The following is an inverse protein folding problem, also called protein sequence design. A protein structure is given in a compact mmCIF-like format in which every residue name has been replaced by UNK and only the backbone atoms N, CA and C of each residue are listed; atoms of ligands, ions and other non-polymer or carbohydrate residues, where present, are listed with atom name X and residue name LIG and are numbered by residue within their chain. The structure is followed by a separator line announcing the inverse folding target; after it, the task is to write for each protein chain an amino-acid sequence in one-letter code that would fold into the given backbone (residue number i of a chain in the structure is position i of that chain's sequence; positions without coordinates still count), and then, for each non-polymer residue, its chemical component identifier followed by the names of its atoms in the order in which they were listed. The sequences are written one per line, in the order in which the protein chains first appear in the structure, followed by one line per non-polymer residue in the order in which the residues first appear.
data_IF_963945801704
#
_entry.id   IF_963945801704
#
_cell.length_a   1.000
_cell.length_b   1.000
_cell.length_c   1.000
_cell.angle_alpha   90.00
_cell.angle_beta   90.00
_cell.angle_gamma   90.00
#
_symmetry.space_group_name_H-M   'P 1'
#
loop_
_entity.id
_entity.type
_entity.pdbx_description
1 polymer ?
#
# COMPACT_ATOMS: atom_id res chain seq x y z
N UNK A 1 16.46 26.90 -22.32
CA UNK A 1 15.39 27.72 -23.11
C UNK A 1 14.95 28.98 -21.97
N UNK A 2 15.31 30.21 -22.90
CA UNK A 2 15.60 31.48 -22.36
C UNK A 2 14.17 32.34 -22.45
N UNK A 3 14.18 33.25 -21.77
CA UNK A 3 13.17 34.23 -21.94
C UNK A 3 12.51 34.51 -23.27
N UNK A 4 13.31 34.76 -23.92
CA UNK A 4 13.31 35.66 -25.87
C UNK A 4 12.63 34.69 -26.35
N UNK A 5 12.96 32.86 -26.31
CA UNK A 5 12.30 32.32 -26.49
C UNK A 5 10.74 31.88 -26.61
N UNK A 6 10.54 32.32 -24.81
CA UNK A 6 8.99 31.78 -24.63
C UNK A 6 8.23 33.43 -25.11
N UNK A 7 8.75 34.59 -24.97
CA UNK A 7 7.89 35.29 -25.63
C UNK A 7 7.34 35.37 -27.08
N UNK A 8 8.53 34.98 -28.08
CA UNK A 8 8.66 35.36 -29.34
C UNK A 8 7.54 33.98 -29.50
N UNK A 9 7.32 32.82 -29.10
CA UNK A 9 6.52 31.72 -28.77
C UNK A 9 5.22 31.90 -28.42
N UNK A 10 5.14 32.78 -27.19
CA UNK A 10 3.55 33.20 -26.94
C UNK A 10 2.85 34.33 -28.37
N UNK A 11 3.96 34.80 -28.69
CA UNK A 11 3.52 35.98 -29.82
C UNK A 11 2.48 34.79 -30.91
N UNK A 12 3.78 34.18 -31.83
CA UNK A 12 3.42 33.33 -32.69
C UNK A 12 2.43 31.94 -32.74
N UNK A 13 2.26 31.35 -31.72
CA UNK A 13 1.84 30.01 -31.22
C UNK A 13 0.46 30.05 -30.75
N UNK A 14 0.28 31.07 -29.28
CA UNK A 14 -0.28 31.27 -28.35
C UNK A 14 -0.20 30.42 -26.83
N UNK A 15 -1.19 29.92 -26.06
CA UNK A 15 -1.11 29.35 -25.04
C UNK A 15 -0.76 27.73 -25.47
N UNK A 16 0.04 27.31 -24.72
CA UNK A 16 0.10 25.58 -24.53
C UNK A 16 -0.65 24.93 -24.18
N UNK A 17 -1.23 23.92 -25.04
CA UNK A 17 -2.05 22.92 -24.84
C UNK A 17 -1.65 21.64 -24.97
N UNK A 18 -0.65 20.95 -25.39
CA UNK A 18 0.07 19.76 -25.37
C UNK A 18 0.64 19.48 -24.24
N UNK A 19 1.08 20.57 -23.10
CA UNK A 19 1.48 19.98 -21.85
C UNK A 19 0.43 20.02 -20.92
N UNK A 20 0.62 18.82 -19.80
CA UNK A 20 -0.23 18.77 -18.66
C UNK A 20 -0.82 19.81 -17.84
N UNK A 21 -1.78 20.44 -17.44
CA UNK A 21 -1.79 21.51 -16.74
C UNK A 21 -1.78 21.10 -15.51
N UNK A 22 -1.57 22.21 -14.84
CA UNK A 22 -0.39 21.81 -13.59
C UNK A 22 -1.12 23.12 -12.67
N UNK A 23 -1.28 22.89 -10.65
CA UNK A 23 -1.19 24.20 -10.53
C UNK A 23 -0.17 25.62 -10.04
N UNK A 24 0.28 25.14 -11.20
CA UNK A 24 1.19 26.90 -11.58
C UNK A 24 0.81 27.44 -12.84
N UNK A 25 -0.02 26.98 -13.32
CA UNK A 25 -0.92 27.46 -14.34
C UNK A 25 -2.11 27.90 -14.13
N UNK A 26 -2.68 28.85 -14.42
CA UNK A 26 -4.33 29.46 -14.78
C UNK A 26 -4.53 30.54 -13.65
N UNK A 27 -5.42 30.96 -13.41
CA UNK A 27 -5.68 31.95 -12.37
C UNK A 27 -5.61 31.49 -10.60
N UNK A 28 -5.73 32.40 -9.94
CA UNK A 28 -5.54 32.40 -8.52
C UNK A 28 -6.25 31.51 -8.03
N UNK A 29 -7.42 31.21 -8.45
CA UNK A 29 -8.47 30.02 -7.89
C UNK A 29 -7.97 28.89 -8.38
N UNK A 30 -7.34 28.91 -9.30
CA UNK A 30 -6.74 27.13 -9.85
C UNK A 30 -6.14 26.56 -8.83
N UNK A 31 -6.24 25.93 -7.99
CA UNK A 31 -5.43 25.18 -6.82
C UNK A 31 -5.80 23.52 -7.28
N UNK A 32 -5.17 23.07 -8.04
CA UNK A 32 -4.99 22.00 -8.44
C UNK A 32 -4.11 21.09 -7.12
N UNK A 33 -3.40 21.40 -6.82
CA UNK A 33 -2.32 20.30 -5.98
C UNK A 33 -1.41 19.41 -6.62
N UNK A 34 -1.24 18.74 -6.11
CA UNK A 34 0.18 17.76 -6.46
C UNK A 34 0.06 16.50 -6.23
N UNK A 35 -0.81 15.55 -5.86
CA UNK A 35 -1.12 14.60 -5.35
C UNK A 35 -1.14 14.55 -4.01
N UNK A 36 -0.50 15.49 -3.08
CA UNK A 36 -0.96 15.28 -1.52
C UNK A 36 -1.96 14.63 -1.11
N UNK A 37 -2.11 13.55 -0.52
CA UNK A 37 -3.57 13.56 0.62
C UNK A 37 -3.66 14.19 1.79
N UNK A 38 -4.69 15.10 1.62
CA UNK A 38 -5.15 15.10 3.03
C UNK A 38 -5.12 14.74 4.26
N UNK A 39 -4.79 15.64 5.28
CA UNK A 39 -4.81 14.71 6.95
C UNK A 39 -5.33 15.28 7.91
N UNK A 40 -6.81 16.10 7.17
CA UNK A 40 -7.91 16.81 7.95
C UNK A 40 -8.73 17.20 6.89
N UNK A 41 -9.69 18.19 7.28
CA UNK A 41 -10.71 18.58 6.49
C UNK A 41 -10.96 20.33 6.69
N UNK A 42 -11.32 21.29 5.70
CA UNK A 42 -11.24 22.28 5.73
C UNK A 42 -12.61 22.39 6.54
N UNK A 43 -12.92 23.67 7.28
CA UNK A 43 -13.81 24.28 8.34
C UNK A 43 -14.26 25.14 7.11
N UNK A 44 -15.79 25.38 7.50
CA UNK A 44 -16.79 26.44 7.00
C UNK A 44 -16.07 28.24 7.17
N UNK A 45 -15.21 27.73 8.35
CA UNK A 45 -14.69 29.00 8.67
C UNK A 45 -12.84 29.38 8.02
N UNK A 46 -13.23 28.53 6.77
CA UNK A 46 -12.09 28.38 6.20
C UNK A 46 -10.69 28.26 7.23
N UNK A 47 -10.56 27.70 7.97
CA UNK A 47 -9.64 27.04 9.02
C UNK A 47 -9.40 25.65 8.73
N UNK A 48 -8.11 24.80 8.63
CA UNK A 48 -7.85 23.95 8.20
C UNK A 48 -8.06 22.73 9.62
N UNK A 49 -8.63 21.90 9.90
CA UNK A 49 -8.77 20.78 11.09
C UNK A 49 -7.89 19.63 10.97
N UNK A 50 -6.62 19.19 10.87
CA UNK A 50 -5.96 18.30 11.50
C UNK A 50 -6.89 17.01 12.28
N UNK A 51 -7.09 15.77 11.77
CA UNK A 51 -7.19 14.83 12.31
C UNK A 51 -6.36 13.24 12.38
N UNK A 52 -6.05 13.09 13.94
CA UNK A 52 -4.81 12.44 14.01
C UNK A 52 -5.23 11.09 13.30
N UNK A 53 -6.32 10.57 13.32
CA UNK A 53 -6.42 8.84 12.39
C UNK A 53 -6.08 9.51 11.11
N UNK A 54 -6.25 10.31 10.66
CA UNK A 54 -5.83 10.64 9.26
C UNK A 54 -4.24 10.76 8.87
N UNK A 55 -3.38 11.04 9.76
CA UNK A 55 -2.01 11.36 9.84
C UNK A 55 -1.46 9.69 9.60
N UNK A 56 -0.61 9.30 8.47
CA UNK A 56 -0.01 8.36 8.75
C UNK A 56 1.05 7.93 9.59
N UNK A 57 0.84 6.92 10.38
CA UNK A 57 1.94 6.62 11.51
C UNK A 57 3.22 5.90 11.36
N UNK A 58 4.42 6.18 11.38
CA UNK A 58 5.75 4.92 10.73
C UNK A 58 6.22 4.18 12.22
N UNK A 59 5.79 2.58 12.02
CA UNK A 59 5.64 1.93 12.63
C UNK A 59 7.48 1.36 12.50
N UNK A 60 8.29 1.91 13.26
CA UNK A 60 9.94 1.58 13.22
C UNK A 60 10.37 0.51 13.94
N UNK A 61 10.06 -0.47 14.11
CA UNK A 61 11.26 -1.38 14.92
C UNK A 61 12.28 -1.25 15.63
N UNK A 62 12.66 -1.82 16.70
CA UNK A 62 13.95 -1.40 17.42
C UNK A 62 15.24 -3.04 16.27
N UNK A 63 16.15 -1.99 15.65
CA UNK A 63 17.37 -2.73 15.18
C UNK A 63 18.50 -3.01 15.59
N UNK A 64 18.40 -3.21 17.35
CA UNK A 64 20.15 -3.54 18.15
C UNK A 64 20.16 -4.84 17.80
N UNK A 65 21.23 -5.34 17.82
CA UNK A 65 21.85 -6.99 17.06
C UNK A 65 21.13 -6.97 16.22
N UNK A 66 20.24 -6.64 15.01
CA UNK A 66 20.10 -7.06 13.78
C UNK A 66 21.12 -7.73 12.54
N UNK A 67 20.84 -8.78 12.75
CA UNK A 67 22.03 -9.54 11.55
C UNK A 67 22.04 -9.19 10.29
N UNK A 68 20.72 -8.62 9.48
CA UNK A 68 20.55 -8.58 8.06
C UNK A 68 21.74 -7.68 8.24
N UNK A 69 21.58 -7.70 6.63
CA UNK A 69 22.51 -6.54 6.01
C UNK A 69 22.08 -6.02 4.91
N UNK A 70 21.84 -5.00 4.33
CA UNK A 70 21.40 -4.38 2.70
C UNK A 70 21.71 -4.64 1.75
N UNK A 71 23.58 -5.87 1.63
CA UNK A 71 23.97 -6.35 0.96
C UNK A 71 23.92 -7.62 1.14
N UNK A 72 24.20 -8.85 0.21
CA UNK A 72 24.63 -10.03 0.32
C UNK A 72 26.08 -10.70 -0.03
N UNK A 73 26.97 -11.68 0.89
CA UNK A 73 27.99 -12.00 -0.05
C UNK A 73 27.71 -12.83 -1.64
N UNK A 74 28.60 -12.25 -2.45
CA UNK A 74 28.86 -13.00 -3.63
C UNK A 74 29.21 -14.80 -3.56
N UNK A 75 29.67 -14.95 -1.96
CA UNK A 75 30.05 -16.45 -1.91
C UNK A 75 28.61 -17.44 -1.76
N UNK A 76 27.11 -16.46 -1.55
CA UNK A 76 26.11 -17.49 -1.31
C UNK A 76 25.97 -17.59 -2.73
N UNK A 77 25.14 -19.14 -2.81
CA UNK A 77 24.80 -20.10 -3.67
C UNK A 77 23.40 -19.25 -4.60
N UNK A 78 22.95 -19.42 -5.43
CA UNK A 78 22.01 -18.90 -6.41
C UNK A 78 20.54 -19.81 -5.97
N UNK A 79 19.93 -19.05 -5.64
CA UNK A 79 18.32 -19.59 -5.04
C UNK A 79 17.58 -19.94 -6.52
N UNK A 80 17.11 -21.36 -5.61
CA UNK A 80 16.09 -22.51 -6.52
C UNK A 80 15.08 -22.17 -6.35
N UNK A 81 14.43 -21.70 -5.65
CA UNK A 81 13.31 -21.79 -5.15
C UNK A 81 11.97 -21.08 -6.20
N UNK A 82 11.25 -22.22 -6.12
CA UNK A 82 9.66 -21.97 -7.19
C UNK A 82 8.97 -20.65 -6.50
N UNK A 83 8.01 -20.26 -6.79
CA UNK A 83 7.00 -18.64 -6.78
C UNK A 83 6.36 -19.39 -5.95
N UNK A 84 6.23 -19.02 -4.48
CA UNK A 84 5.38 -19.66 -3.42
C UNK A 84 3.98 -19.30 -4.01
N UNK A 85 3.22 -20.33 -3.41
CA UNK A 85 1.63 -20.72 -4.12
C UNK A 85 0.85 -20.46 -2.42
N UNK A 86 -0.58 -20.27 -3.21
CA UNK A 86 -1.27 -20.73 -1.90
C UNK A 86 -1.62 -22.32 -1.49
N UNK A 87 -1.19 -23.41 -2.72
CA UNK A 87 -1.48 -24.76 -1.95
C UNK A 87 -0.24 -24.81 -1.16
N UNK A 88 1.42 -24.51 -1.63
CA UNK A 88 2.13 -24.17 -0.88
C UNK A 88 2.03 -24.28 0.76
N UNK A 89 1.30 -22.94 0.95
CA UNK A 89 1.07 -21.97 2.27
C UNK A 89 0.36 -23.22 3.02
N UNK A 90 -1.08 -23.72 2.33
CA UNK A 90 -2.04 -24.54 2.86
C UNK A 90 -1.49 -25.96 3.31
N UNK A 91 -0.44 -26.52 2.41
CA UNK A 91 0.49 -27.65 2.54
C UNK A 91 1.32 -27.85 3.79
N UNK A 92 2.30 -26.32 3.84
CA UNK A 92 2.98 -26.41 4.93
C UNK A 92 2.71 -26.11 6.46
N UNK A 93 1.65 -25.28 6.29
CA UNK A 93 0.93 -25.14 7.75
C UNK A 93 -0.24 -25.40 8.19
N UNK A 94 -1.31 -26.06 7.64
CA UNK A 94 -2.76 -26.64 7.72
C UNK A 94 -2.51 -27.37 7.65
N UNK A 95 -2.19 -28.38 6.63
CA UNK A 95 -2.74 -29.72 6.04
C UNK A 95 -2.21 -30.62 7.17
N UNK A 96 -0.93 -30.58 7.83
CA UNK A 96 -0.53 -31.07 8.76
C UNK A 96 -1.58 -31.45 10.03
N UNK A 97 -2.30 -30.40 10.87
CA UNK A 97 -3.38 -29.93 11.68
C UNK A 97 -4.48 -31.01 11.16
N UNK A 98 -5.08 -31.03 10.01
CA UNK A 98 -6.26 -31.01 9.27
C UNK A 98 -6.14 -32.60 9.49
N UNK A 99 -4.68 -33.49 8.74
CA UNK A 99 -4.64 -34.81 8.69
C UNK A 99 -4.65 -35.35 10.35
N UNK A 100 -3.75 -34.72 11.39
CA UNK A 100 -3.56 -35.18 12.50
C UNK A 100 -5.18 -35.77 13.25
N UNK A 101 -6.24 -34.16 13.00
CA UNK A 101 -7.24 -34.61 13.28
C UNK A 101 -8.38 -35.47 12.31
N UNK A 102 -8.16 -36.20 11.38
CA UNK A 102 -8.40 -36.69 10.54
C UNK A 102 -8.15 -37.73 10.92
N UNK A 103 -6.97 -38.41 11.02
CA UNK A 103 -6.46 -39.88 11.45
C UNK A 103 -6.93 -40.43 12.93
N UNK A 104 -7.09 -38.69 13.48
CA UNK A 104 -8.12 -38.99 15.16
C UNK A 104 -9.28 -39.60 15.34
N UNK A 105 -9.97 -39.00 14.34
CA UNK A 105 -11.68 -39.12 14.14
C UNK A 105 -12.54 -37.84 14.29
N UNK A 106 -11.19 -36.94 14.60
CA UNK A 106 -12.16 -35.47 15.60
C UNK A 106 -12.26 -34.37 14.44
N UNK A 107 -12.29 -34.97 13.15
CA UNK A 107 -12.44 -34.12 12.21
C UNK A 107 -13.79 -33.77 11.46
N UNK A 108 -13.93 -32.30 11.75
CA UNK A 108 -15.10 -32.11 11.23
C UNK A 108 -15.21 -31.06 10.24
N UNK A 109 -16.31 -30.51 9.00
CA UNK A 109 -16.26 -30.10 8.28
C UNK A 109 -16.86 -28.73 8.16
N UNK A 110 -17.83 -28.76 9.65
CA UNK A 110 -18.37 -27.10 9.65
C UNK A 110 -17.49 -26.26 10.73
N UNK A 111 -16.75 -26.92 11.28
CA UNK A 111 -15.46 -26.23 12.60
C UNK A 111 -14.28 -25.81 11.74
N UNK A 112 -14.46 -25.41 10.42
CA UNK A 112 -12.92 -24.88 9.87
C UNK A 112 -12.41 -23.27 10.58
N UNK A 113 -13.18 -22.85 11.13
CA UNK A 113 -12.70 -21.98 11.94
C UNK A 113 -11.47 -22.38 13.01
N UNK A 114 -11.46 -23.09 13.33
CA UNK A 114 -10.51 -23.88 14.53
C UNK A 114 -9.30 -24.25 13.58
N UNK A 115 -9.16 -24.09 11.77
CA UNK A 115 -8.08 -24.06 11.37
C UNK A 115 -7.82 -22.72 10.66
N UNK A 116 -8.22 -21.77 10.87
CA UNK A 116 -7.96 -20.64 10.55
C UNK A 116 -8.64 -20.16 9.66
N UNK A 117 -10.02 -21.24 9.06
CA UNK A 117 -10.75 -20.45 7.83
C UNK A 117 -11.26 -19.27 8.51
N UNK A 118 -11.49 -18.48 7.83
CA UNK A 118 -12.36 -17.23 7.86
C UNK A 118 -13.52 -16.65 7.16
N UNK A 119 -15.02 -17.37 7.06
CA UNK A 119 -15.72 -17.05 6.17
C UNK A 119 -16.35 -15.66 5.87
N UNK A 120 -16.06 -14.63 6.45
CA UNK A 120 -16.75 -13.41 6.24
C UNK A 120 -15.04 -12.84 6.71
N UNK A 121 -15.08 -10.91 5.89
CA UNK A 121 -14.28 -10.24 6.54
C UNK A 121 -14.47 -9.09 6.79
N UNK A 122 -16.09 -9.21 7.52
CA UNK A 122 -16.60 -8.11 7.96
C UNK A 122 -16.42 -8.22 9.42
N UNK A 123 -16.17 -7.27 10.20
CA UNK A 123 -16.25 -6.88 11.79
C UNK A 123 -14.22 -6.91 11.74
N UNK A 124 -13.58 -6.86 10.71
CA UNK A 124 -11.97 -7.35 11.00
C UNK A 124 -11.68 -5.68 10.52
N UNK A 125 -10.82 -5.68 11.58
CA UNK A 125 -9.66 -4.55 11.74
C UNK A 125 -8.73 -4.37 10.19
N UNK A 126 -8.38 -5.59 9.93
CA UNK A 126 -7.73 -5.75 8.73
C UNK A 126 -8.24 -6.48 7.43
N UNK A 127 -9.13 -5.88 6.73
CA UNK A 127 -9.80 -6.83 5.95
C UNK A 127 -8.51 -7.15 4.52
N UNK A 128 -8.95 -8.77 4.09
CA UNK A 128 -8.44 -9.17 2.96
C UNK A 128 -8.90 -8.47 1.95
N UNK A 129 -10.17 -8.92 1.59
CA UNK A 129 -11.02 -7.40 0.51
C UNK A 129 -11.96 -7.07 0.99
N UNK A 130 -12.61 -5.91 0.58
CA UNK A 130 -11.70 -5.23 0.09
C UNK A 130 -10.34 -4.52 0.66
N UNK A 131 -9.42 -4.78 0.26
CA UNK A 131 -7.73 -3.85 1.38
C UNK A 131 -8.22 -2.48 1.97
N UNK A 132 -8.06 -2.76 3.46
CA UNK A 132 -8.12 -1.70 3.95
C UNK A 132 -7.18 -1.24 4.51
N UNK A 133 -5.74 -1.59 4.59
CA UNK A 133 -4.81 -0.98 4.81
C UNK A 133 -3.70 -0.85 3.86
N UNK A 134 -2.38 -0.10 4.46
CA UNK A 134 -1.45 0.43 3.82
C UNK A 134 -0.30 -0.65 3.39
N UNK A 135 0.28 -0.73 2.40
CA UNK A 135 1.70 -1.51 2.49
C UNK A 135 3.00 -0.95 3.65
#
# INVERSE_FOLDING_TARGET
MGVLSTILRGLVRGADRMSPFTSKRGSKSHNKGRGARPAGRKLPSGKYATVREMIPEFVVPNLEGFKLKPYVSYRSPRGTEPPFTAQILFDEVVAPQIKRDFEAGVFNKDQLEKYGFEPTQDGKLFKLYPKNYVR
#
